data_IF_223222588303
#
_entry.id   IF_223222588303
#
_cell.length_a   1.000
_cell.length_b   1.000
_cell.length_c   1.000
_cell.angle_alpha   90.00
_cell.angle_beta   90.00
_cell.angle_gamma   90.00
#
_symmetry.space_group_name_H-M   'P 1'
#
loop_
_entity.id
_entity.type
_entity.pdbx_description
1 polymer ?
#
# COMPACT_ATOMS: atom_id res chain seq x y z
N UNK A 1 6.56 3.27 -9.10
CA UNK A 1 6.27 3.99 -7.95
C UNK A 1 5.36 2.71 -7.37
N UNK A 2 6.06 2.00 -6.49
CA UNK A 2 5.03 0.64 -5.81
C UNK A 2 4.59 1.76 -4.46
N UNK A 3 3.25 2.12 -4.92
CA UNK A 3 2.63 2.96 -3.62
C UNK A 3 2.16 1.34 -2.72
N UNK A 4 3.49 1.10 -1.98
CA UNK A 4 2.81 -0.68 -0.99
C UNK A 4 1.92 -0.30 -0.04
N UNK A 5 0.98 0.00 -0.45
CA UNK A 5 -0.28 -0.40 0.58
C UNK A 5 -0.60 -1.95 0.85
N UNK A 6 0.52 -2.33 2.02
CA UNK A 6 0.58 -4.02 2.27
C UNK A 6 0.03 -4.03 4.24
N UNK A 7 -0.60 -5.24 4.30
CA UNK A 7 -1.06 -5.31 5.91
C UNK A 7 -0.28 -5.95 6.40
N UNK A 8 0.34 -5.76 7.22
CA UNK A 8 1.19 -6.96 7.65
C UNK A 8 0.26 -7.40 9.61
N UNK A 9 0.28 -8.70 8.95
CA UNK A 9 0.13 -9.48 10.09
C UNK A 9 1.11 -10.55 10.67
N UNK A 10 0.63 -11.29 11.75
CA UNK A 10 1.67 -12.56 12.11
C UNK A 10 1.16 -14.15 11.37
N UNK A 11 1.93 -14.39 10.72
CA UNK A 11 1.76 -15.64 10.04
C UNK A 11 0.84 -16.53 10.65
N UNK A 12 1.59 -16.68 11.92
CA UNK A 12 1.04 -17.85 13.08
C UNK A 12 -0.30 -17.77 13.75
N UNK A 13 -0.82 -16.00 13.28
CA UNK A 13 -2.43 -16.37 13.44
C UNK A 13 -3.36 -17.28 12.47
N UNK A 14 -2.55 -17.24 11.07
CA UNK A 14 -3.45 -17.73 10.16
C UNK A 14 -3.37 -19.17 10.21
N UNK A 15 -2.10 -19.81 10.53
CA UNK A 15 -1.87 -21.12 10.80
C UNK A 15 -2.68 -21.94 11.31
N UNK A 16 -3.52 -21.27 12.69
CA UNK A 16 -4.81 -21.85 13.56
C UNK A 16 -5.89 -21.81 12.77
N UNK A 17 -6.11 -21.41 11.55
CA UNK A 17 -6.80 -20.93 10.75
C UNK A 17 -7.41 -22.37 9.90
N UNK A 18 -8.67 -23.15 9.85
CA UNK A 18 -8.61 -24.27 9.44
C UNK A 18 -9.65 -24.27 8.25
N UNK A 19 -11.09 -23.43 8.08
CA UNK A 19 -11.74 -23.13 6.70
C UNK A 19 -10.63 -22.36 5.90
N UNK A 20 -10.51 -22.63 4.44
CA UNK A 20 -10.09 -21.69 3.69
C UNK A 20 -10.79 -20.21 3.84
N UNK A 21 -12.49 -20.44 4.06
CA UNK A 21 -13.06 -19.24 3.55
C UNK A 21 -12.69 -17.90 5.14
N UNK A 22 -12.30 -18.74 5.81
CA UNK A 22 -11.69 -18.06 7.70
C UNK A 22 -10.78 -17.51 6.74
N UNK A 23 -9.49 -17.82 6.57
CA UNK A 23 -8.00 -17.64 5.79
C UNK A 23 -8.05 -16.92 4.99
N UNK A 24 -9.59 -16.57 4.01
CA UNK A 24 -9.69 -15.20 3.23
C UNK A 24 -10.26 -14.86 3.94
N UNK A 25 -11.11 -14.56 4.25
CA UNK A 25 -11.81 -13.85 5.41
C UNK A 25 -10.85 -12.99 6.61
N UNK A 26 -9.96 -13.80 7.39
CA UNK A 26 -8.74 -13.21 8.10
C UNK A 26 -7.92 -12.17 7.23
N UNK A 27 -7.56 -12.39 5.86
CA UNK A 27 -6.79 -11.16 5.45
C UNK A 27 -7.47 -9.93 4.98
N UNK A 28 -9.08 -10.14 4.66
CA UNK A 28 -10.01 -8.97 4.46
C UNK A 28 -9.54 -8.03 6.00
N UNK A 29 -10.16 -8.60 6.94
CA UNK A 29 -10.57 -8.33 8.18
C UNK A 29 -9.44 -7.37 8.39
N UNK A 30 -7.71 -8.06 8.07
CA UNK A 30 -6.57 -7.56 8.92
C UNK A 30 -6.66 -6.07 8.14
N UNK A 31 -7.22 -5.93 7.12
CA UNK A 31 -7.05 -4.57 6.16
C UNK A 31 -7.45 -3.46 7.11
N UNK A 32 -9.04 -3.43 7.55
CA UNK A 32 -9.79 -3.10 8.23
C UNK A 32 -9.65 -3.17 9.93
N UNK A 33 -8.06 -3.83 10.21
CA UNK A 33 -8.10 -4.12 12.02
C UNK A 33 -8.19 -2.62 12.56
N UNK A 34 -8.05 -1.45 12.02
CA UNK A 34 -7.59 -0.23 12.92
C UNK A 34 -8.75 0.98 12.54
N UNK A 35 -10.06 0.28 11.45
CA UNK A 35 -11.50 1.15 11.52
C UNK A 35 -12.39 0.11 12.65
N UNK A 36 -11.69 -1.16 12.86
CA UNK A 36 -13.34 -2.22 13.19
C UNK A 36 -14.03 -2.48 12.62
N UNK A 37 -14.50 -1.65 11.33
CA UNK A 37 -15.74 -2.01 10.69
C UNK A 37 -15.22 -2.42 9.01
N UNK A 38 -15.36 -3.20 8.34
CA UNK A 38 -15.79 -3.64 6.79
C UNK A 38 -17.62 -3.57 6.49
N UNK A 39 -17.60 -3.22 5.53
CA UNK A 39 -19.11 -3.40 4.70
C UNK A 39 -18.25 -3.95 3.41
N UNK A 40 -19.05 -5.25 2.77
CA UNK A 40 -19.13 -5.90 1.60
C UNK A 40 -20.53 -6.34 1.29
N UNK A 41 -20.37 -6.00 -0.11
CA UNK A 41 -21.69 -6.48 -1.29
C UNK A 41 -21.60 -8.24 -1.12
N UNK A 42 -22.80 -8.59 -1.60
CA UNK A 42 -22.83 -10.43 -1.35
C UNK A 42 -22.77 -10.49 -2.29
N UNK A 43 -22.55 -9.86 -3.27
CA UNK A 43 -21.68 -10.68 -4.73
C UNK A 43 -20.30 -10.43 -4.47
N UNK A 44 -19.81 -9.62 -3.99
CA UNK A 44 -18.31 -9.31 -3.81
C UNK A 44 -17.46 -10.56 -3.13
N UNK A 45 -18.43 -10.79 -2.14
CA UNK A 45 -18.00 -11.53 -0.60
C UNK A 45 -18.14 -12.65 -1.49
N UNK A 46 -18.90 -13.25 -2.04
CA UNK A 46 -18.68 -14.53 -3.16
C UNK A 46 -17.34 -14.80 -3.58
N UNK A 47 -17.56 -13.80 -4.79
CA UNK A 47 -16.01 -14.16 -5.35
C UNK A 47 -14.73 -13.69 -4.99
N UNK A 48 -14.30 -12.69 -3.56
CA UNK A 48 -13.32 -12.76 -3.08
C UNK A 48 -13.00 -14.02 -2.29
N UNK A 49 -13.64 -14.70 -1.60
CA UNK A 49 -13.84 -16.11 -0.67
C UNK A 49 -14.10 -17.24 -1.44
N UNK A 50 -13.92 -17.58 -2.94
CA UNK A 50 -14.50 -18.71 -3.88
C UNK A 50 -15.64 -19.07 -3.85
N UNK A 51 -16.81 -18.53 -3.65
CA UNK A 51 -17.95 -19.06 -2.86
C UNK A 51 -18.67 -19.43 -4.29
N UNK A 52 -18.96 -20.87 -4.64
CA UNK A 52 -19.69 -21.24 -5.12
C UNK A 52 -21.24 -20.69 -5.66
N UNK A 53 -21.25 -20.58 -6.64
CA UNK A 53 -22.46 -19.44 -7.37
C UNK A 53 -23.58 -20.72 -6.87
N UNK A 54 -23.49 -22.09 -6.83
CA UNK A 54 -24.80 -22.49 -6.07
C UNK A 54 -25.17 -22.67 -4.74
N UNK A 55 -24.33 -22.03 -3.61
CA UNK A 55 -24.36 -21.77 -2.81
C UNK A 55 -25.40 -20.69 -2.28
N UNK A 56 -26.66 -21.27 -1.62
CA UNK A 56 -28.07 -20.52 -1.21
C UNK A 56 -27.56 -19.62 0.28
N UNK A 57 -28.18 -19.03 0.31
CA UNK A 57 -27.71 -17.73 1.75
C UNK A 57 -27.81 -18.50 3.01
N UNK A 58 -28.71 -19.86 2.88
CA UNK A 58 -28.67 -20.88 3.77
C UNK A 58 -27.27 -21.48 4.01
N UNK A 59 -26.47 -22.04 2.82
CA UNK A 59 -25.32 -22.58 2.87
C UNK A 59 -24.21 -21.88 3.15
N UNK A 60 -24.29 -20.23 2.51
CA UNK A 60 -23.29 -19.52 3.17
C UNK A 60 -23.32 -19.37 4.46
N UNK A 61 -24.77 -18.65 5.29
CA UNK A 61 -24.37 -19.03 6.62
C UNK A 61 -23.94 -20.18 7.64
N UNK A 62 -24.04 -21.26 7.34
CA UNK A 62 -23.80 -22.65 7.90
C UNK A 62 -22.46 -22.90 7.21
N UNK A 63 -21.95 -22.70 6.05
CA UNK A 63 -20.70 -23.50 5.49
C UNK A 63 -19.27 -22.21 5.67
N UNK A 64 -20.00 -20.91 5.52
CA UNK A 64 -19.27 -19.76 5.60
C UNK A 64 -19.09 -18.95 6.70
N UNK A 65 -20.19 -18.50 6.97
CA UNK A 65 -20.14 -17.64 7.93
C UNK A 65 -19.88 -18.16 9.61
N UNK A 66 -20.62 -19.47 9.72
CA UNK A 66 -20.64 -20.13 10.58
C UNK A 66 -19.38 -20.31 11.43
N UNK A 67 -18.38 -21.13 10.12
CA UNK A 67 -16.56 -20.76 10.62
C UNK A 67 -16.15 -19.69 10.94
N UNK A 68 -15.92 -18.59 9.96
CA UNK A 68 -15.63 -17.36 10.44
C UNK A 68 -15.73 -17.10 11.66
N UNK A 69 -16.85 -16.76 12.18
CA UNK A 69 -17.59 -16.07 13.67
C UNK A 69 -16.72 -17.31 14.57
N UNK A 70 -16.68 -18.84 14.27
CA UNK A 70 -16.21 -19.54 15.19
C UNK A 70 -14.58 -19.47 15.59
N UNK A 71 -13.87 -19.16 13.98
CA UNK A 71 -12.56 -19.29 13.80
C UNK A 71 -11.95 -18.05 13.92
N UNK A 72 -12.35 -16.88 13.51
CA UNK A 72 -12.02 -15.65 13.74
C UNK A 72 -12.33 -14.91 15.28
N UNK A 73 -13.00 -15.19 15.84
CA UNK A 73 -13.45 -15.08 17.12
C UNK A 73 -12.94 -14.79 17.87
N UNK A 74 -11.60 -15.92 17.84
CA UNK A 74 -10.70 -15.41 18.81
C UNK A 74 -9.61 -14.85 18.53
N UNK A 75 -9.69 -14.33 17.64
CA UNK A 75 -8.52 -13.29 17.16
C UNK A 75 -9.19 -11.83 17.25
N UNK A 76 -9.95 -11.23 17.05
CA UNK A 76 -11.04 -10.16 16.85
C UNK A 76 -11.86 -10.23 17.50
N UNK A 77 -11.65 -9.39 18.40
CA UNK A 77 -12.62 -9.38 19.70
C UNK A 77 -13.75 -8.92 19.45
N UNK A 78 -15.02 -9.23 19.77
CA UNK A 78 -16.49 -9.07 19.66
C UNK A 78 -16.65 -9.12 17.95
N UNK A 79 -16.26 -9.93 17.31
CA UNK A 79 -16.78 -9.88 15.57
C UNK A 79 -18.16 -9.93 15.72
N UNK A 80 -18.59 -9.31 15.00
CA UNK A 80 -20.60 -9.57 14.94
C UNK A 80 -20.27 -9.64 13.73
N UNK A 81 -21.46 -10.09 12.87
CA UNK A 81 -21.77 -10.24 11.59
C UNK A 81 -23.45 -9.75 11.64
N UNK A 82 -23.58 -9.22 10.27
CA UNK A 82 -24.95 -8.15 10.42
C UNK A 82 -25.45 -7.97 8.97
N UNK A 83 -26.95 -8.41 8.39
CA UNK A 83 -26.42 -8.91 7.25
C UNK A 83 -27.83 -7.87 7.17
N UNK A 84 -27.72 -7.05 5.58
CA UNK A 84 -28.63 -5.77 5.10
C UNK A 84 -29.12 -5.92 4.07
N UNK A 85 -30.20 -6.28 4.00
CA UNK A 85 -31.62 -6.70 3.11
C UNK A 85 -31.35 -5.37 2.39
N UNK A 86 -31.95 -5.65 0.85
CA UNK A 86 -32.21 -5.01 -0.20
C UNK A 86 -33.57 -3.66 0.42
N UNK A 87 -33.59 -2.48 -0.61
CA UNK A 87 -34.40 -1.68 0.30
C UNK A 87 -35.73 -2.41 -0.44
N UNK A 88 -35.96 -3.05 -1.49
CA UNK A 88 -37.05 -3.58 -2.36
C UNK A 88 -37.09 -5.06 -2.44
N UNK A 89 -37.32 -5.87 -1.30
CA UNK A 89 -37.21 -7.47 -1.58
C UNK A 89 -36.83 -7.93 0.00
N UNK A 90 -36.55 -9.17 -0.24
CA UNK A 90 -35.99 -9.81 1.51
C UNK A 90 -34.23 -10.36 0.80
N UNK A 91 -34.19 -10.41 -0.62
CA UNK A 91 -32.40 -10.65 -0.59
C UNK A 91 -31.78 -9.79 0.75
N UNK A 92 -30.82 -10.46 0.71
CA UNK A 92 -29.06 -9.58 1.49
C UNK A 92 -28.50 -9.46 0.42
N UNK A 93 -28.04 -8.05 0.51
CA UNK A 93 -27.65 -6.92 -0.36
C UNK A 93 -26.29 -7.39 0.05
N UNK A 94 -25.81 -6.47 1.74
CA UNK A 94 -24.94 -6.16 2.10
C UNK A 94 -24.63 -6.96 3.27
N UNK A 95 -23.26 -7.22 3.57
CA UNK A 95 -23.29 -8.15 4.54
C UNK A 95 -21.60 -7.01 5.65
N UNK A 96 -22.17 -6.77 6.93
CA UNK A 96 -21.22 -5.91 7.39
C UNK A 96 -20.51 -6.75 8.43
N UNK A 97 -19.25 -6.31 8.83
CA UNK A 97 -18.73 -6.58 9.66
C UNK A 97 -18.40 -5.76 11.18
N UNK A 98 -18.13 -5.81 11.98
CA UNK A 98 -17.83 -5.36 13.35
C UNK A 98 -17.32 -5.89 14.35
N UNK A 99 -15.78 -5.25 14.59
CA UNK A 99 -15.33 -5.67 15.39
C UNK A 99 -14.35 -4.80 16.56
N UNK A 100 -13.58 -5.10 17.77
CA UNK A 100 -12.95 -4.08 18.18
C UNK A 100 -11.55 -3.58 17.52
N UNK A 101 -11.67 -2.57 17.20
CA UNK A 101 -10.48 -2.11 16.27
C UNK A 101 -9.31 -1.94 17.05
N UNK A 102 -7.91 -2.66 16.63
CA UNK A 102 -6.82 -2.08 16.90
C UNK A 102 -6.00 -0.88 16.91
N UNK A 103 -5.79 -0.62 18.34
CA UNK A 103 -4.74 0.64 18.73
C UNK A 103 -3.55 0.47 17.38
N UNK A 104 -3.58 2.07 16.37
CA UNK A 104 -2.69 2.27 15.75
C UNK A 104 -1.29 2.45 16.91
N UNK A 105 -0.16 1.35 16.69
CA UNK A 105 0.95 2.04 17.11
C UNK A 105 1.52 2.83 16.57
N UNK A 106 1.18 4.29 16.62
CA UNK A 106 2.01 5.22 15.63
C UNK A 106 2.84 5.33 16.91
N UNK A 107 4.28 4.67 16.56
CA UNK A 107 5.46 4.69 17.22
C UNK A 107 4.90 6.34 16.63
N UNK A 108 5.24 7.32 17.96
CA UNK A 108 5.44 8.81 17.93
C UNK A 108 6.31 9.08 17.90
N UNK A 109 6.98 9.22 16.15
CA UNK A 109 8.03 10.18 15.63
C UNK A 109 7.38 11.22 16.73
N UNK A 110 7.14 12.11 17.69
CA UNK A 110 7.46 13.35 18.22
C UNK A 110 8.30 14.24 16.94
N UNK A 111 7.09 15.01 16.08
CA UNK A 111 7.78 16.05 15.50
C UNK A 111 8.57 16.80 16.32
N UNK A 112 10.15 16.41 16.17
CA UNK A 112 10.94 16.97 17.09
C UNK A 112 10.38 18.34 15.88
N UNK A 113 10.18 19.69 16.75
CA UNK A 113 10.33 21.05 16.28
C UNK A 113 11.60 21.57 15.92
N UNK A 114 12.17 20.79 14.45
CA UNK A 114 13.34 21.33 14.38
C UNK A 114 13.39 22.62 14.31
N UNK A 115 14.22 23.08 15.25
CA UNK A 115 15.13 24.46 15.11
C UNK A 115 14.86 24.68 13.70
N UNK A 116 14.29 25.51 13.25
CA UNK A 116 14.34 25.97 11.84
C UNK A 116 15.52 27.45 11.70
N UNK A 117 16.64 26.75 11.38
CA UNK A 117 18.02 27.41 11.46
C UNK A 117 19.12 26.70 11.34
N UNK A 118 19.20 24.99 11.22
CA UNK A 118 20.52 24.52 10.85
C UNK A 118 20.25 23.43 9.59
N UNK A 119 21.13 24.16 8.62
CA UNK A 119 21.26 23.20 7.63
C UNK A 119 21.03 22.00 7.88
N UNK A 120 20.31 21.09 7.52
CA UNK A 120 20.55 19.58 7.97
C UNK A 120 21.93 19.25 6.74
N UNK A 121 23.40 19.15 7.13
CA UNK A 121 24.06 18.15 6.57
C UNK A 121 23.05 16.94 6.32
N UNK A 122 23.56 16.28 5.21
CA UNK A 122 23.61 14.96 4.65
C UNK A 122 24.86 14.19 5.20
N UNK A 123 24.44 13.64 6.30
CA UNK A 123 25.32 12.15 6.43
C UNK A 123 25.14 11.22 5.85
N UNK A 124 25.97 11.09 4.84
CA UNK A 124 25.96 9.88 3.93
C UNK A 124 26.43 8.52 5.46
N UNK A 125 25.56 7.60 5.51
CA UNK A 125 25.78 6.48 6.36
C UNK A 125 26.70 5.71 5.56
N UNK A 126 27.01 5.80 4.34
CA UNK A 126 27.78 4.78 3.08
C UNK A 126 29.23 5.62 3.56
N UNK A 127 29.73 4.41 3.43
CA UNK A 127 31.36 4.93 3.59
C UNK A 127 31.85 4.80 1.84
N UNK A 128 31.98 5.84 1.05
CA UNK A 128 32.81 5.55 -0.31
C UNK A 128 33.66 5.04 0.15
N UNK A 129 34.03 4.00 -1.23
CA UNK A 129 34.60 3.43 -1.49
C UNK A 129 35.97 3.70 -1.94
N UNK A 130 36.93 3.43 -1.38
CA UNK A 130 38.47 4.22 -1.72
C UNK A 130 38.88 4.46 -2.95
N UNK A 131 38.04 4.03 -4.10
CA UNK A 131 38.71 4.18 -5.12
C UNK A 131 37.88 5.23 -5.97
N UNK A 132 37.21 6.12 -5.07
CA UNK A 132 36.29 7.37 -5.30
C UNK A 132 36.87 8.34 -4.58
N UNK A 133 37.43 8.07 -3.55
CA UNK A 133 38.19 8.78 -2.64
C UNK A 133 39.44 9.24 -3.41
N UNK A 134 40.27 8.46 -4.06
CA UNK A 134 41.26 8.66 -4.62
C UNK A 134 41.25 9.18 -5.89
N UNK A 135 40.06 9.34 -6.24
CA UNK A 135 39.72 11.12 -7.60
C UNK A 135 39.32 12.04 -7.01
N UNK A 136 40.58 12.63 -7.05
CA UNK A 136 40.69 14.23 -6.92
C UNK A 136 40.57 14.99 -8.20
N UNK A 137 38.77 15.13 -8.16
CA UNK A 137 38.13 16.25 -9.09
C UNK A 137 38.83 17.23 -9.71
N UNK A 138 39.80 17.09 -9.53
CA UNK A 138 40.46 18.76 -10.39
C UNK A 138 39.30 19.46 -10.47
N UNK A 139 38.18 20.33 -9.71
CA UNK A 139 37.44 21.56 -10.47
C UNK A 139 38.43 21.97 -11.38
N UNK A 140 37.72 21.34 -12.50
CA UNK A 140 38.50 22.55 -13.76
C UNK A 140 37.36 23.62 -14.13
N UNK A 141 37.75 24.61 -13.15
CA UNK A 141 36.73 25.83 -13.24
C UNK A 141 37.63 26.37 -13.97
N UNK A 142 37.80 26.18 -15.38
CA UNK A 142 38.02 27.28 -16.62
C UNK A 142 37.10 27.25 -16.86
N UNK A 143 35.96 27.88 -17.42
CA UNK A 143 35.42 28.15 -18.24
C UNK A 143 36.67 29.07 -19.06
N UNK A 144 37.64 28.17 -19.73
CA UNK A 144 38.18 28.98 -20.57
C UNK A 144 37.19 29.01 -22.46
N UNK A 145 37.16 30.35 -22.23
CA UNK A 145 36.19 30.66 -23.47
C UNK A 145 36.70 30.42 -24.78
N UNK A 146 36.47 29.04 -25.30
CA UNK A 146 37.29 28.90 -26.32
C UNK A 146 35.99 29.96 -27.71
N UNK A 147 37.03 30.62 -28.87
CA UNK A 147 35.94 31.38 -29.65
C UNK A 147 35.55 30.60 -30.84
N UNK A 148 36.07 29.37 -30.63
CA UNK A 148 36.39 28.48 -31.94
C UNK A 148 34.99 27.45 -32.16
N UNK A 149 34.49 27.01 -30.29
CA UNK A 149 33.82 26.36 -29.89
C UNK A 149 32.26 26.88 -30.57
N UNK A 150 32.18 28.55 -29.59
CA UNK A 150 30.73 29.25 -30.30
C UNK A 150 30.56 29.98 -31.59
N UNK A 151 31.78 29.88 -32.56
CA UNK A 151 31.52 29.89 -33.84
C UNK A 151 31.02 28.50 -34.47
N UNK A 152 30.93 27.04 -34.06
CA UNK A 152 30.53 26.20 -34.46
C UNK A 152 29.19 25.70 -33.73
N UNK A 153 29.09 26.07 -32.67
CA UNK A 153 27.55 26.19 -32.30
C UNK A 153 26.55 27.44 -33.02
N UNK A 154 26.95 28.40 -33.32
CA UNK A 154 25.94 29.37 -34.22
C UNK A 154 25.74 28.65 -35.20
N UNK A 155 27.28 28.28 -36.11
CA UNK A 155 26.92 27.62 -36.91
C UNK A 155 26.23 26.17 -37.59
N UNK A 156 25.89 25.39 -36.40
CA UNK A 156 25.03 24.26 -36.01
C UNK A 156 23.73 24.79 -35.85
N UNK A 157 23.34 25.83 -34.81
CA UNK A 157 22.22 26.60 -34.71
C UNK A 157 21.66 26.88 -35.92
N UNK A 158 22.40 27.78 -37.08
CA UNK A 158 21.73 28.07 -37.86
C UNK A 158 21.40 27.23 -39.18
N UNK A 159 22.61 26.08 -39.22
CA UNK A 159 21.80 24.70 -39.58
C UNK A 159 20.50 24.35 -39.30
N UNK A 160 20.14 24.24 -38.35
CA UNK A 160 19.07 24.01 -37.56
C UNK A 160 18.05 24.61 -37.92
N UNK A 161 17.81 26.14 -37.98
CA UNK A 161 17.04 26.98 -38.71
C UNK A 161 16.46 26.86 -40.11
N UNK A 162 17.23 26.49 -40.75
CA UNK A 162 17.38 26.09 -42.40
C UNK A 162 16.38 24.71 -42.75
N UNK A 163 16.43 23.87 -41.62
CA UNK A 163 16.19 22.66 -41.72
C UNK A 163 14.49 22.47 -41.17
N UNK A 164 14.24 23.33 -40.87
CA UNK A 164 12.95 24.02 -40.31
C UNK A 164 11.52 24.63 -40.87
N UNK A 165 12.86 25.36 -42.03
CA UNK A 165 11.61 25.79 -42.99
C UNK A 165 11.71 25.04 -44.09
N UNK A 166 11.73 24.19 -44.76
CA UNK A 166 11.85 23.10 -45.69
C UNK A 166 10.26 21.96 -44.97
#
# INVERSE_FOLDING_TARGET
>A
EITADFTKFELKEMTHLKSTYSKNMFRLLKQYKHTGYFKIQIEDFRERLDIPNSYRMTHINQKVLAPIIKELGFIFNNLNINKIKAKKGRKIEWLEFTFDAEKRIHSKRQPQMADIGKSRQYISREKTPKWLEERTYEKQTQNEYDPQLEKEREAFLKQLEVDWEE
#
